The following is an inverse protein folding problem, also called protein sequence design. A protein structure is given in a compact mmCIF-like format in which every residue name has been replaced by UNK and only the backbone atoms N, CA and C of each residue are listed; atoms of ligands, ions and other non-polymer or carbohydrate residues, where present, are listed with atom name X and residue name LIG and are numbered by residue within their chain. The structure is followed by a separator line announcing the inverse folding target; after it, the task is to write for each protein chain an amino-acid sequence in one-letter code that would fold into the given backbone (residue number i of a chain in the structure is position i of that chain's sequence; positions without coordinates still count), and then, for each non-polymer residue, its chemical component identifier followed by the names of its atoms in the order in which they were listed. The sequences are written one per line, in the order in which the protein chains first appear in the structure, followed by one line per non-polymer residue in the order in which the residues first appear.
data_IF_987668435298
#
_entry.id   IF_987668435298
#
_cell.length_a   1.000
_cell.length_b   1.000
_cell.length_c   1.000
_cell.angle_alpha   90.00
_cell.angle_beta   90.00
_cell.angle_gamma   90.00
#
_symmetry.space_group_name_H-M   'P 1'
#
loop_
_entity.id
_entity.type
_entity.pdbx_description
1 polymer ?
#
# COMPACT_ATOMS: atom_id res chain seq x y z
N UNK A 1 -1.38 14.95 -20.75
CA UNK A 1 -1.24 15.20 -19.07
C UNK A 1 -2.35 15.78 -18.13
N UNK A 2 -2.63 15.48 -17.22
CA UNK A 2 -3.88 15.51 -16.16
C UNK A 2 -3.70 17.18 -16.05
N UNK A 3 -4.56 17.81 -16.09
CA UNK A 3 -5.00 19.16 -15.08
C UNK A 3 -4.93 19.14 -13.94
N UNK A 4 -3.93 19.43 -13.04
CA UNK A 4 -3.23 19.67 -11.79
C UNK A 4 -3.93 20.76 -10.80
N UNK A 5 -4.28 21.82 -11.76
CA UNK A 5 -4.40 23.19 -11.31
C UNK A 5 -6.16 22.78 -10.38
N UNK A 6 -5.83 23.33 -9.05
CA UNK A 6 -6.93 23.62 -8.55
C UNK A 6 -6.96 21.85 -7.33
N UNK A 7 -5.98 21.48 -7.54
CA UNK A 7 -6.37 19.76 -7.03
C UNK A 7 -6.34 20.02 -5.57
N UNK A 8 -5.45 21.08 -4.86
CA UNK A 8 -5.03 21.23 -3.71
C UNK A 8 -6.63 22.02 -2.87
N UNK A 9 -7.13 22.50 -3.97
CA UNK A 9 -8.21 23.22 -3.73
C UNK A 9 -9.63 22.42 -3.52
N UNK A 10 -9.48 21.60 -4.31
CA UNK A 10 -10.61 20.75 -4.17
C UNK A 10 -10.64 19.47 -3.02
N UNK A 11 -9.36 18.55 -2.66
CA UNK A 11 -9.12 18.43 -1.18
C UNK A 11 -9.23 18.95 -0.16
N UNK A 12 -8.83 20.33 0.00
CA UNK A 12 -9.38 21.18 1.25
C UNK A 12 -11.03 21.36 1.00
N UNK A 13 -11.57 21.29 0.47
CA UNK A 13 -12.55 21.16 -0.21
C UNK A 13 -13.51 20.47 0.76
N UNK A 14 -13.51 18.87 -0.11
CA UNK A 14 -13.65 17.67 0.70
C UNK A 14 -13.07 17.72 2.51
N UNK A 15 -12.01 17.90 3.07
CA UNK A 15 -11.58 18.68 4.18
C UNK A 15 -13.22 19.15 5.04
N UNK A 16 -13.05 20.11 4.17
CA UNK A 16 -14.12 20.90 4.93
C UNK A 16 -16.02 20.32 5.16
N UNK A 17 -15.94 19.64 3.85
CA UNK A 17 -17.30 18.54 4.26
C UNK A 17 -17.03 17.54 4.59
N UNK A 18 -16.07 17.21 5.25
CA UNK A 18 -16.08 16.28 6.67
C UNK A 18 -17.33 15.10 6.69
N UNK A 19 -17.21 14.18 5.56
CA UNK A 19 -18.15 12.89 5.65
C UNK A 19 -17.07 11.94 6.13
N UNK A 20 -17.71 11.44 6.98
CA UNK A 20 -17.16 9.54 7.25
C UNK A 20 -16.80 8.59 6.44
N UNK A 21 -17.64 8.75 5.48
CA UNK A 21 -17.46 7.80 4.50
C UNK A 21 -16.10 8.07 3.54
N UNK A 22 -15.38 8.70 3.71
CA UNK A 22 -14.49 9.71 2.42
C UNK A 22 -13.16 10.42 3.53
N UNK A 23 -12.99 11.04 4.13
CA UNK A 23 -11.63 12.08 4.71
C UNK A 23 -12.02 11.43 6.32
N UNK A 24 -12.90 11.34 7.11
CA UNK A 24 -13.01 11.20 8.30
C UNK A 24 -12.15 12.66 9.20
N UNK A 25 -12.07 13.29 8.33
CA UNK A 25 -11.19 14.42 8.93
C UNK A 25 -11.44 14.83 10.02
N UNK A 26 -12.57 15.57 10.35
CA UNK A 26 -12.39 16.04 11.78
C UNK A 26 -12.93 15.20 12.92
N UNK A 27 -12.91 14.09 12.85
CA UNK A 27 -12.57 13.01 13.80
C UNK A 27 -11.09 12.31 14.37
N UNK A 28 -10.75 12.86 12.91
CA UNK A 28 -8.97 12.57 13.28
C UNK A 28 -8.13 13.35 13.44
N UNK A 29 -8.41 14.74 13.12
CA UNK A 29 -7.75 16.29 13.24
C UNK A 29 -6.32 16.11 11.81
N UNK A 30 -6.59 15.76 11.03
CA UNK A 30 -5.41 15.71 9.95
C UNK A 30 -5.07 17.02 9.15
N UNK A 31 -4.60 17.35 8.81
CA UNK A 31 -4.08 18.66 8.21
C UNK A 31 -3.63 18.54 7.23
N UNK A 32 -4.04 19.34 5.89
CA UNK A 32 -3.44 18.91 4.39
C UNK A 32 -1.71 20.01 4.60
N UNK A 33 -0.97 19.30 4.91
CA UNK A 33 0.54 19.79 4.62
C UNK A 33 0.99 20.39 2.91
N UNK A 34 2.16 21.10 3.14
CA UNK A 34 2.88 21.42 1.96
C UNK A 34 3.03 20.22 0.87
N UNK A 35 3.14 20.68 -0.17
CA UNK A 35 3.12 19.37 -1.54
C UNK A 35 4.86 19.24 -1.14
N UNK A 36 5.28 17.95 -1.11
CA UNK A 36 6.90 17.63 -1.01
C UNK A 36 7.67 18.30 -2.48
N UNK A 37 8.76 18.78 -1.75
CA UNK A 37 9.71 19.21 -2.75
C UNK A 37 10.25 18.19 -3.20
N UNK A 38 11.19 18.15 -4.23
CA UNK A 38 11.89 17.27 -5.20
C UNK A 38 13.11 17.20 -4.23
N UNK A 39 14.00 18.02 -3.00
CA UNK A 39 14.36 17.26 -2.04
C UNK A 39 14.18 16.51 -1.37
N UNK A 40 12.55 16.56 -0.98
CA UNK A 40 12.08 15.53 0.07
C UNK A 40 11.81 14.07 -0.11
N UNK A 41 11.72 14.00 -1.38
CA UNK A 41 12.04 12.95 -2.34
C UNK A 41 13.22 12.44 -2.26
N UNK A 42 13.90 12.94 -2.98
CA UNK A 42 15.35 12.69 -2.87
C UNK A 42 16.22 12.25 -1.28
N UNK A 43 15.45 12.72 -0.38
CA UNK A 43 15.97 12.39 0.92
C UNK A 43 15.36 11.23 1.66
N UNK A 44 14.75 10.94 1.25
CA UNK A 44 14.10 9.68 1.23
C UNK A 44 14.43 8.20 0.63
N UNK A 45 15.84 8.80 -0.38
CA UNK A 45 16.66 7.34 -0.59
C UNK A 45 15.48 6.41 -1.69
N UNK A 46 14.34 7.06 -1.80
CA UNK A 46 13.84 6.01 -2.38
C UNK A 46 13.93 5.81 -4.13
N UNK A 47 14.74 7.57 -4.62
CA UNK A 47 14.69 7.57 -6.18
C UNK A 47 16.03 6.79 -6.64
N UNK A 48 16.62 6.19 -6.00
CA UNK A 48 18.12 6.21 -6.33
C UNK A 48 18.00 4.19 -6.68
N UNK A 49 17.09 3.24 -6.84
CA UNK A 49 17.02 2.20 -7.02
C UNK A 49 16.13 1.65 -7.59
N UNK A 50 15.91 1.07 -9.01
CA UNK A 50 14.55 0.26 -9.82
C UNK A 50 13.59 -0.23 -8.29
N UNK A 51 12.33 -0.05 -8.65
CA UNK A 51 11.13 -0.78 -8.13
C UNK A 51 11.24 -2.88 -8.53
N UNK A 52 11.46 -3.46 -7.86
CA UNK A 52 12.17 -4.91 -8.10
C UNK A 52 10.67 -5.22 -8.89
N UNK A 53 9.68 -4.73 -8.50
CA UNK A 53 8.45 -5.97 -8.70
C UNK A 53 7.62 -6.50 -8.06
N UNK A 54 7.58 -7.65 -8.93
CA UNK A 54 6.79 -8.96 -8.00
C UNK A 54 8.23 -9.37 -7.20
N UNK A 55 7.39 -10.06 -5.80
CA UNK A 55 8.39 -11.38 -5.55
C UNK A 55 8.86 -12.61 -5.94
N UNK A 56 9.94 -12.63 -5.92
CA UNK A 56 10.39 -14.17 -6.48
C UNK A 56 9.73 -14.96 -5.76
N UNK A 57 9.37 -16.37 -6.41
CA UNK A 57 8.77 -17.67 -6.21
C UNK A 57 8.88 -18.41 -5.24
N UNK A 58 10.30 -18.17 -4.45
CA UNK A 58 10.65 -18.38 -3.03
C UNK A 58 10.03 -17.52 -2.10
N UNK A 59 10.14 -16.10 -2.06
CA UNK A 59 9.34 -15.36 -0.87
C UNK A 59 8.33 -15.40 -1.19
N UNK A 60 7.26 -15.78 -2.43
CA UNK A 60 5.93 -15.89 -2.74
C UNK A 60 5.46 -17.41 -1.86
N UNK A 61 6.65 -18.30 -1.95
CA UNK A 61 6.49 -19.74 -1.62
C UNK A 61 6.68 -19.65 0.43
N UNK A 62 7.16 -18.68 0.79
CA UNK A 62 7.14 -18.26 2.10
C UNK A 62 6.19 -17.64 3.00
N UNK A 63 5.30 -16.58 2.12
CA UNK A 63 4.18 -16.10 2.65
C UNK A 63 3.36 -17.24 2.28
N UNK A 64 2.75 -18.13 1.59
CA UNK A 64 2.20 -19.12 1.49
C UNK A 64 2.47 -20.17 2.52
N UNK A 65 3.39 -20.34 3.14
CA UNK A 65 4.00 -21.27 4.33
C UNK A 65 2.72 -21.40 5.00
N UNK A 66 2.13 -22.65 5.10
CA UNK A 66 1.51 -22.98 6.40
C UNK A 66 1.84 -22.73 8.23
N UNK A 67 1.70 -21.80 8.56
CA UNK A 67 1.69 -21.80 10.02
C UNK A 67 1.19 -22.80 10.91
N UNK A 68 2.34 -23.45 11.35
CA UNK A 68 1.88 -24.49 12.56
C UNK A 68 0.39 -24.22 13.41
N UNK A 69 -0.50 -24.09 13.48
CA UNK A 69 -2.11 -24.21 14.30
C UNK A 69 -1.62 -25.02 15.67
N UNK A 70 -1.89 -24.16 16.75
CA UNK A 70 -1.39 -24.88 17.91
C UNK A 70 -2.62 -25.94 18.48
N UNK A 71 -4.06 -25.94 18.07
CA UNK A 71 -5.23 -27.01 17.53
C UNK A 71 -4.45 -28.32 16.98
N UNK A 72 -3.91 -28.19 16.22
CA UNK A 72 -3.23 -29.49 15.77
C UNK A 72 -2.19 -30.47 16.60
N UNK A 73 -1.67 -29.93 17.32
CA UNK A 73 -0.75 -30.74 18.36
C UNK A 73 -1.26 -31.03 19.21
N UNK A 74 -0.68 -32.40 20.49
CA UNK A 74 -1.28 -32.73 21.23
C UNK A 74 -0.84 -31.74 23.02
N UNK A 75 0.24 -31.26 22.78
CA UNK A 75 0.78 -30.17 23.54
C UNK A 75 1.09 -29.13 23.38
N UNK A 76 1.59 -28.56 24.22
CA UNK A 76 2.29 -27.10 23.77
C UNK A 76 4.00 -27.30 23.69
N UNK A 77 4.45 -28.77 23.84
CA UNK A 77 5.54 -28.81 23.70
C UNK A 77 6.01 -29.59 22.06
N UNK A 78 5.02 -30.12 21.69
CA UNK A 78 4.80 -30.64 20.45
C UNK A 78 4.40 -29.50 19.13
N UNK A 79 3.51 -28.16 20.20
CA UNK A 79 3.31 -27.08 19.24
C UNK A 79 4.43 -26.04 18.64
N UNK A 80 5.69 -26.33 20.16
CA UNK A 80 6.47 -25.07 20.02
C UNK A 80 7.78 -25.65 19.20
N UNK A 81 7.96 -27.08 19.39
CA UNK A 81 8.89 -27.80 18.13
C UNK A 81 8.28 -27.35 16.99
N UNK A 82 7.31 -27.80 16.79
CA UNK A 82 7.02 -27.32 15.06
C UNK A 82 6.99 -25.82 14.41
N UNK A 83 6.86 -25.10 15.49
CA UNK A 83 6.84 -23.85 15.02
C UNK A 83 8.48 -23.41 15.36
N UNK A 84 9.49 -24.01 15.96
CA UNK A 84 10.55 -23.63 15.80
C UNK A 84 11.48 -24.23 14.55
N UNK A 85 10.99 -25.36 14.63
CA UNK A 85 11.35 -25.83 12.91
C UNK A 85 10.65 -25.10 11.72
N UNK A 86 9.51 -24.67 11.60
CA UNK A 86 8.89 -23.63 10.35
C UNK A 86 9.33 -22.32 10.69
N UNK A 87 9.82 -21.71 11.75
CA UNK A 87 11.05 -20.27 11.93
C UNK A 87 12.41 -20.78 11.47
N UNK A 88 12.94 -21.67 12.06
CA UNK A 88 14.25 -22.50 11.45
C UNK A 88 14.24 -22.22 9.26
N UNK A 89 12.87 -23.07 9.39
CA UNK A 89 12.93 -23.69 7.56
C UNK A 89 12.63 -21.99 6.63
N UNK A 90 12.10 -20.75 7.96
CA UNK A 90 11.56 -19.83 6.71
C UNK A 90 11.81 -18.36 6.71
N UNK A 91 12.29 -18.39 7.94
CA UNK A 91 13.28 -17.01 8.68
C UNK A 91 13.44 -16.21 7.90
N UNK A 92 14.34 -16.69 6.50
CA UNK A 92 15.31 -15.97 5.94
C UNK A 92 14.18 -15.78 4.93
N UNK A 93 13.47 -16.22 4.59
CA UNK A 93 12.61 -15.93 3.21
C UNK A 93 11.49 -14.84 3.35
N UNK A 94 10.97 -14.58 4.53
CA UNK A 94 10.07 -14.18 5.42
C UNK A 94 10.78 -12.67 5.75
N UNK A 95 11.79 -12.87 6.19
CA UNK A 95 12.42 -11.32 6.24
C UNK A 95 12.72 -10.55 5.46
N UNK A 96 13.07 -11.57 4.38
CA UNK A 96 13.23 -11.03 3.09
C UNK A 96 12.45 -10.35 2.33
N UNK A 97 11.08 -11.37 2.24
CA UNK A 97 9.77 -10.80 2.17
C UNK A 97 9.52 -9.35 2.32
N UNK A 98 9.47 -9.38 3.76
CA UNK A 98 9.06 -8.03 4.12
C UNK A 98 9.79 -6.68 4.38
N UNK A 99 11.40 -7.29 3.70
CA UNK A 99 12.19 -5.93 3.74
C UNK A 99 11.79 -5.02 2.85
N UNK A 100 12.23 -3.46 3.34
CA UNK A 100 12.12 -2.63 2.45
C UNK A 100 12.69 -2.44 1.29
N UNK A 101 13.66 -3.50 0.91
CA UNK A 101 14.34 -3.70 -0.21
C UNK A 101 13.37 -4.16 -1.19
N UNK A 102 12.30 -4.72 -1.08
CA UNK A 102 10.94 -5.48 -1.84
C UNK A 102 10.19 -4.18 -2.29
N UNK A 103 10.14 -2.83 -1.86
CA UNK A 103 9.60 -2.00 -2.09
C UNK A 103 10.64 -0.69 -2.53
N UNK A 104 11.57 -1.12 -2.75
CA UNK A 104 12.31 0.31 -2.86
C UNK A 104 12.24 1.08 -4.24
N UNK A 105 12.38 2.14 -4.43
CA UNK A 105 11.81 2.44 -5.72
C UNK A 105 10.56 3.17 -5.86
N UNK A 106 9.68 2.88 -4.80
CA UNK A 106 8.26 3.66 -4.35
C UNK A 106 7.85 4.16 -3.40
N UNK A 107 7.13 4.92 -3.30
CA UNK A 107 6.45 5.65 -2.29
C UNK A 107 5.33 4.86 -1.81
N UNK A 108 5.38 4.78 -0.13
CA UNK A 108 3.82 4.29 0.02
C UNK A 108 3.28 5.36 0.31
N UNK A 109 2.03 5.19 -0.61
CA UNK A 109 0.58 6.58 -0.31
C UNK A 109 -0.19 6.32 0.73
N UNK A 110 -0.69 5.46 0.82
CA UNK A 110 -1.94 4.89 1.83
C UNK A 110 -1.76 3.77 2.08
N UNK A 111 -2.29 3.47 3.60
CA UNK A 111 -2.61 2.05 4.33
C UNK A 111 -3.98 1.99 4.02
N UNK A 112 -4.89 0.34 3.49
CA UNK A 112 -6.30 0.19 3.97
C UNK A 112 -6.55 -0.57 4.82
N UNK A 113 -6.09 -0.46 5.71
CA UNK A 113 -6.31 -1.16 7.05
C UNK A 113 -5.72 -2.62 6.82
N UNK A 114 -4.96 -3.17 7.82
CA UNK A 114 -5.16 -4.70 7.88
C UNK A 114 -3.51 -4.94 6.99
N UNK A 115 -2.87 -3.52 7.47
CA UNK A 115 -1.21 -3.78 7.09
C UNK A 115 -1.12 -3.36 5.52
N UNK A 116 -2.14 -3.73 4.74
CA UNK A 116 -2.64 -3.55 3.05
C UNK A 116 -2.12 -2.10 3.03
N UNK A 117 -1.35 -2.13 1.15
CA UNK A 117 -0.64 -0.83 1.06
C UNK A 117 -1.00 -0.93 0.08
N UNK A 118 -0.94 0.87 -0.57
CA UNK A 118 -0.58 0.98 -1.80
C UNK A 118 0.65 2.27 -2.42
N UNK A 119 1.37 1.68 -3.07
CA UNK A 119 3.11 2.13 -3.45
C UNK A 119 2.39 2.68 -5.07
N UNK A 120 3.45 3.70 -5.31
CA UNK A 120 3.64 4.56 -6.48
C UNK A 120 5.17 4.33 -6.49
N UNK A 121 5.16 3.81 -7.63
CA UNK A 121 6.62 3.40 -8.45
C UNK A 121 7.20 4.97 -9.01
N UNK A 122 8.61 5.19 -8.23
CA UNK A 122 9.03 6.28 -8.60
C UNK A 122 10.60 6.32 -9.51
N UNK A 123 10.80 4.92 -9.81
CA UNK A 123 12.27 4.43 -10.09
C UNK A 123 12.34 3.08 -10.95
N UNK A 124 12.32 3.54 -12.38
CA UNK A 124 12.31 1.82 -13.06
C UNK A 124 11.41 1.62 -14.08
N UNK A 125 11.07 0.53 -14.77
CA UNK A 125 10.40 0.44 -16.03
C UNK A 125 8.93 0.51 -15.63
N UNK A 126 8.14 0.59 -14.36
CA UNK A 126 6.88 0.61 -14.03
C UNK A 126 6.81 1.95 -13.27
N UNK A 127 7.29 3.20 -13.57
CA UNK A 127 7.58 4.50 -13.22
C UNK A 127 5.85 5.15 -13.15
N UNK A 128 5.55 5.60 -11.82
CA UNK A 128 3.90 6.24 -12.44
C UNK A 128 3.02 5.57 -12.22
N UNK A 129 3.13 3.79 -11.93
CA UNK A 129 1.94 2.68 -11.70
C UNK A 129 1.89 3.12 -10.45
N UNK A 130 0.39 2.58 -10.04
CA UNK A 130 0.15 2.03 -8.82
C UNK A 130 -0.01 0.74 -8.68
N UNK A 131 0.79 0.14 -6.93
CA UNK A 131 1.21 -1.03 -6.73
C UNK A 131 0.03 -1.45 -5.27
N UNK A 132 -0.64 -2.97 -5.48
CA UNK A 132 -1.07 -3.32 -4.28
C UNK A 132 -0.01 -4.10 -3.72
N UNK A 133 0.14 -4.08 -2.14
CA UNK A 133 0.85 -4.63 -1.65
C UNK A 133 0.16 -5.54 -0.42
N UNK A 134 -0.25 -6.98 -1.00
CA UNK A 134 -1.62 -7.70 -0.16
C UNK A 134 -0.63 -8.96 0.45
N UNK A 135 0.71 -8.45 0.87
CA UNK A 135 1.73 -9.85 1.43
C UNK A 135 0.81 -9.59 2.66
N UNK A 136 0.41 -8.97 3.43
CA UNK A 136 -0.70 -9.64 4.66
C UNK A 136 -1.48 -10.28 4.67
N UNK A 137 -2.40 -10.49 3.33
CA UNK A 137 -2.62 -11.46 2.55
C UNK A 137 -2.51 -12.83 2.07
N UNK A 138 -1.10 -12.88 2.68
CA UNK A 138 0.08 -14.24 1.56
C UNK A 138 0.02 -13.91 -0.06
N UNK A 139 -0.69 -12.64 -0.45
CA UNK A 139 -0.27 -12.54 -1.70
C UNK A 139 1.05 -11.80 -1.74
N UNK A 140 1.08 -11.67 -3.96
CA UNK A 140 2.36 -10.97 -4.22
C UNK A 140 1.99 -9.70 -4.40
N UNK A 141 3.06 -8.58 -4.31
CA UNK A 141 3.25 -6.77 -5.07
C UNK A 141 2.61 -7.45 -6.52
N UNK A 142 1.33 -6.61 -6.59
CA UNK A 142 0.57 -6.61 -7.79
C UNK A 142 0.61 -5.27 -8.30
N UNK A 143 0.58 -4.82 -10.10
CA UNK A 143 -0.39 -3.51 -10.35
C UNK A 143 -1.67 -3.45 -9.98
N UNK A 144 -1.90 -2.23 -9.56
CA UNK A 144 -3.08 -2.07 -9.53
C UNK A 144 -3.61 -1.77 -10.93
N UNK A 145 -4.99 -2.42 -11.33
CA UNK A 145 -5.59 -2.77 -12.35
C UNK A 145 -6.61 -1.61 -12.91
N UNK A 146 -6.96 -0.89 -13.64
CA UNK A 146 -7.85 -0.02 -13.30
C UNK A 146 -8.21 -0.28 -15.63
N UNK A 147 -9.79 -1.27 -15.39
CA UNK A 147 -9.95 -1.28 -16.51
C UNK A 147 -9.32 -2.17 -17.33
N UNK A 148 -9.00 -2.45 -16.82
CA UNK A 148 -7.45 -4.24 -17.18
C UNK A 148 -6.03 -3.60 -17.16
N UNK A 149 -5.76 -2.22 -17.03
CA UNK A 149 -4.55 -2.09 -17.60
C UNK A 149 -3.99 -1.57 -16.10
N UNK A 150 -2.54 -1.11 -16.01
CA UNK A 150 -1.50 -0.52 -14.89
C UNK A 150 -2.32 0.65 -14.60
N UNK A 151 -2.70 1.10 -13.37
CA UNK A 151 -3.24 2.35 -13.10
C UNK A 151 -1.82 3.55 -12.97
N UNK A 152 -2.03 4.21 -13.53
CA UNK A 152 -1.28 5.40 -13.34
C UNK A 152 -1.75 6.40 -12.05
N UNK A 153 -0.25 7.30 -11.29
CA UNK A 153 -1.34 7.76 -10.49
C UNK A 153 -1.92 8.98 -10.41
N UNK A 154 -2.29 9.27 -11.94
CA UNK A 154 -2.96 10.43 -12.12
C UNK A 154 -4.09 9.06 -12.35
N UNK A 155 -4.62 8.69 -13.03
CA UNK A 155 -5.80 8.07 -13.25
C UNK A 155 -6.41 7.77 -11.99
N UNK A 156 -5.45 6.94 -10.96
CA UNK A 156 -5.92 6.45 -9.90
C UNK A 156 -6.66 7.23 -8.56
N UNK A 157 -5.54 8.83 -8.70
CA UNK A 157 -5.74 9.73 -8.16
C UNK A 157 -7.19 10.21 -8.11
N UNK A 158 -7.27 11.11 -9.51
CA UNK A 158 -8.55 11.55 -10.06
C UNK A 158 -9.80 10.88 -10.03
N UNK A 159 -9.73 9.41 -10.23
CA UNK A 159 -11.06 8.88 -10.04
C UNK A 159 -11.45 9.05 -8.69
N UNK A 160 -10.41 8.39 -7.49
CA UNK A 160 -10.80 8.65 -6.32
C UNK A 160 -11.27 10.02 -6.16
N UNK A 161 -10.83 11.10 -6.20
CA UNK A 161 -10.72 12.50 -5.96
C UNK A 161 -12.58 12.67 -6.48
N UNK A 162 -12.67 12.26 -7.87
CA UNK A 162 -14.32 12.39 -7.71
C UNK A 162 -15.33 11.54 -7.56
N UNK A 163 -14.88 10.36 -7.25
CA UNK A 163 -15.72 9.52 -6.17
C UNK A 163 -16.47 10.34 -4.94
N UNK A 164 -14.61 10.45 -4.16
CA UNK A 164 -14.72 11.11 -2.75
C UNK A 164 -16.12 12.70 -3.31
N UNK A 165 -15.45 13.51 -3.98
CA UNK A 165 -16.32 14.39 -4.46
C UNK A 165 -17.92 14.21 -4.81
N UNK A 166 -18.34 12.90 -5.10
CA UNK A 166 -19.24 12.76 -5.53
C UNK A 166 -20.30 12.30 -4.37
N UNK A 167 -19.19 11.75 -3.40
CA UNK A 167 -20.21 11.10 -1.88
C UNK A 167 -20.54 11.62 -1.20
N UNK A 168 -19.38 13.34 -1.04
CA UNK A 168 -19.58 14.36 0.02
C UNK A 168 -21.13 15.56 -1.06
N UNK A 169 -20.90 15.15 -2.11
CA UNK A 169 -22.07 15.98 -2.56
C UNK A 169 -23.97 15.31 -2.07
N UNK A 170 -23.66 13.99 -2.09
CA UNK A 170 -24.62 13.10 -2.16
C UNK A 170 -25.13 13.01 0.02
N UNK A 171 -23.98 12.99 0.42
CA UNK A 171 -24.20 13.18 1.79
C UNK A 171 -25.08 14.40 2.62
N UNK A 172 -24.49 16.14 2.04
CA UNK A 172 -24.88 17.26 1.75
C UNK A 172 -26.57 17.16 1.15
N UNK A 173 -27.01 16.48 0.35
CA UNK A 173 -28.70 16.54 0.12
C UNK A 173 -29.40 15.97 1.11
N UNK A 174 -28.68 14.96 1.72
CA UNK A 174 -29.72 14.21 3.53
C UNK A 174 -29.58 14.73 4.31
#
# INVERSE_FOLDING_TARGET
MADWTGIRERVLALREADTQPVFGARAHGFELEDPLSVQDLADLGLAAQPFPGRLGAELLAALHAEVPDQGDFPDAEAFAKAMAAFEEENEQALETAWSPEQTRGALCLCHSGCALRKWLVLTGPQRGTIWNDDRADDADLTPLLLDGAPATFERWYLLWLEDAETKAKAARQV
#
